data_IF_456174903235
#
_entry.id   IF_456174903235
#
_cell.length_a   1.000
_cell.length_b   1.000
_cell.length_c   1.000
_cell.angle_alpha   90.00
_cell.angle_beta   90.00
_cell.angle_gamma   90.00
#
_symmetry.space_group_name_H-M   'P 1'
#
loop_
_entity.id
_entity.type
_entity.pdbx_description
1 polymer ?
#
# COMPACT_ATOMS: atom_id res chain seq x y z
N UNK A 1 -10.45 -7.58 16.99
CA UNK A 1 -9.03 -6.89 16.24
C UNK A 1 -8.86 -7.75 14.78
N UNK A 2 -9.02 -7.53 13.77
CA UNK A 2 -8.84 -7.97 12.68
C UNK A 2 -7.59 -8.40 12.49
N UNK A 3 -7.09 -9.95 11.80
CA UNK A 3 -5.52 -10.59 12.16
C UNK A 3 -4.84 -9.98 10.90
N UNK A 4 -3.78 -9.33 11.09
CA UNK A 4 -2.98 -8.88 9.69
C UNK A 4 -2.69 -9.92 8.79
N UNK A 5 -2.55 -9.60 8.13
CA UNK A 5 -2.31 -10.20 6.70
C UNK A 5 -0.40 -10.73 7.17
N UNK A 6 0.38 -11.84 7.16
CA UNK A 6 1.58 -12.02 7.26
C UNK A 6 2.70 -11.20 6.25
N UNK A 7 2.39 -11.23 4.94
CA UNK A 7 3.07 -11.05 3.79
C UNK A 7 2.83 -9.42 3.28
N UNK A 8 1.94 -8.84 3.87
CA UNK A 8 1.89 -7.19 3.86
C UNK A 8 2.47 -6.13 5.22
N UNK A 9 3.04 -5.17 5.23
CA UNK A 9 3.97 -4.27 5.82
C UNK A 9 3.17 -4.35 7.50
N UNK A 10 3.50 -4.81 8.72
CA UNK A 10 2.23 -4.49 9.12
C UNK A 10 2.77 -3.11 10.73
N UNK A 11 4.08 -2.46 10.24
CA UNK A 11 5.12 -1.70 10.79
C UNK A 11 5.31 -0.68 9.70
N UNK A 12 5.71 0.92 9.90
CA UNK A 12 5.98 1.78 9.10
C UNK A 12 7.65 1.58 8.94
N UNK A 13 7.77 1.27 7.56
CA UNK A 13 10.04 1.37 7.60
C UNK A 13 10.75 2.68 8.33
N UNK A 14 11.61 2.67 8.32
CA UNK A 14 12.42 3.84 9.00
C UNK A 14 12.25 4.58 8.08
N UNK A 15 12.23 5.82 7.96
CA UNK A 15 12.33 6.96 7.02
C UNK A 15 10.73 7.28 6.31
N UNK A 16 9.88 6.10 6.10
CA UNK A 16 8.87 6.39 5.70
C UNK A 16 8.03 7.39 5.80
N UNK A 17 7.47 8.28 5.06
CA UNK A 17 6.72 9.05 4.42
C UNK A 17 5.38 8.50 4.25
N UNK A 18 4.54 8.07 5.28
CA UNK A 18 3.23 7.80 4.98
C UNK A 18 2.02 8.36 4.72
N UNK A 19 0.79 8.25 3.64
CA UNK A 19 -0.26 9.24 4.11
C UNK A 19 -1.31 8.99 4.58
N UNK A 20 -2.48 9.78 4.84
CA UNK A 20 -3.37 9.24 5.54
C UNK A 20 -4.39 7.82 4.79
N UNK A 21 -4.54 6.77 5.48
CA UNK A 21 -5.64 5.64 4.87
C UNK A 21 -6.54 6.06 4.49
N UNK A 22 -7.56 6.03 3.02
CA UNK A 22 -8.89 6.30 2.68
C UNK A 22 -9.43 5.35 3.54
N UNK A 23 -9.49 4.06 4.33
CA UNK A 23 -10.17 3.34 4.98
C UNK A 23 -10.59 3.62 6.85
N UNK A 24 -9.04 4.09 6.96
CA UNK A 24 -8.81 4.05 8.87
C UNK A 24 -8.59 5.51 9.09
N UNK A 25 -8.18 6.22 8.30
CA UNK A 25 -7.67 7.69 8.93
C UNK A 25 -6.28 7.99 9.38
N UNK A 26 -5.85 6.85 10.01
CA UNK A 26 -4.52 6.48 10.20
C UNK A 26 -3.62 7.05 9.27
N UNK A 27 -2.52 7.93 9.78
CA UNK A 27 -0.77 8.02 9.06
C UNK A 27 -0.30 6.74 8.61
N UNK A 28 -0.44 5.93 7.73
CA UNK A 28 0.10 4.67 7.79
C UNK A 28 0.19 3.77 6.29
N UNK A 29 -0.50 4.71 5.60
CA UNK A 29 -0.27 4.28 3.91
C UNK A 29 0.64 4.20 3.36
N UNK A 30 1.23 3.73 2.81
CA UNK A 30 2.72 3.37 2.12
C UNK A 30 2.65 2.47 1.06
N UNK A 31 3.62 3.14 -0.21
CA UNK A 31 4.10 1.97 -1.04
C UNK A 31 4.62 1.19 -0.76
N UNK A 32 4.15 -0.23 -1.70
CA UNK A 32 4.58 -1.61 -1.42
C UNK A 32 5.66 -2.17 -2.84
N UNK A 33 4.36 -2.40 -3.34
CA UNK A 33 4.53 -3.62 -4.87
C UNK A 33 4.17 -2.70 -5.68
N UNK A 34 5.30 -2.85 -6.61
CA UNK A 34 5.19 -2.55 -8.88
C UNK A 34 4.64 -3.85 -9.24
N UNK A 35 4.00 -3.87 -9.39
CA UNK A 35 3.22 -4.38 -11.03
C UNK A 35 2.57 -3.78 -12.24
N UNK A 36 3.22 -4.54 -13.34
CA UNK A 36 2.90 -4.19 -14.73
C UNK A 36 1.75 -4.86 -15.28
N UNK A 37 1.07 -4.27 -15.39
CA UNK A 37 -0.47 -5.01 -16.01
C UNK A 37 0.06 -5.94 -17.22
N UNK A 38 -0.43 -7.13 -17.65
CA UNK A 38 0.18 -7.36 -18.48
C UNK A 38 -1.00 -7.07 -19.59
N UNK A 39 -1.84 -6.95 -20.12
CA UNK A 39 -2.84 -6.22 -20.83
C UNK A 39 -2.96 -4.69 -21.21
N UNK A 40 -2.69 -3.80 -20.42
CA UNK A 40 -2.91 -2.07 -20.94
C UNK A 40 -1.03 -2.14 -20.75
N UNK A 41 -0.45 -2.50 -20.38
CA UNK A 41 0.89 -2.44 -19.89
C UNK A 41 1.14 -1.43 -19.17
N UNK A 42 -0.18 -0.78 -18.58
CA UNK A 42 0.04 0.32 -17.41
C UNK A 42 0.79 -0.19 -16.16
N UNK A 43 1.71 0.53 -15.30
CA UNK A 43 2.11 0.44 -14.34
C UNK A 43 1.57 0.79 -13.13
N UNK A 44 1.85 0.05 -11.81
CA UNK A 44 0.35 0.09 -10.61
C UNK A 44 1.51 -0.24 -9.27
N UNK A 45 1.45 1.03 -8.68
CA UNK A 45 2.13 0.52 -7.69
C UNK A 45 1.11 0.13 -6.30
N UNK A 46 1.08 -0.88 -5.91
CA UNK A 46 0.19 -1.32 -4.46
C UNK A 46 0.50 -0.74 -3.23
N UNK A 47 -0.48 0.29 -2.71
CA UNK A 47 -0.58 0.76 -1.19
C UNK A 47 -0.95 0.08 -0.29
N UNK A 48 -0.35 -0.08 0.94
CA UNK A 48 -0.77 -0.52 1.97
C UNK A 48 -0.86 0.01 3.14
N UNK A 49 -1.77 -0.28 4.06
CA UNK A 49 -2.22 0.63 5.42
C UNK A 49 -1.31 -0.26 6.24
N UNK A 50 -0.51 -0.20 7.06
CA UNK A 50 0.44 -0.85 8.03
C UNK A 50 -0.53 -1.19 9.05
N UNK A 51 -1.91 -0.87 10.18
CA UNK A 51 -3.13 -0.43 10.76
C UNK A 51 -4.09 -1.29 10.42
N UNK A 52 -4.72 -1.35 9.38
CA UNK A 52 -5.62 -1.69 8.73
C UNK A 52 -6.12 -2.90 7.55
N UNK A 53 -4.27 -2.98 7.30
CA UNK A 53 -4.03 -3.72 6.19
C UNK A 53 -4.95 -3.78 4.82
N UNK A 54 -5.43 -2.46 4.68
CA UNK A 54 -6.58 -1.95 3.07
C UNK A 54 -5.43 -1.86 2.35
N UNK A 55 -5.39 -2.73 0.96
CA UNK A 55 -4.55 -2.13 -0.33
C UNK A 55 -5.40 -1.36 -1.01
N UNK A 56 -4.79 -0.72 -2.06
CA UNK A 56 -5.25 0.25 -2.80
C UNK A 56 -3.94 0.18 -4.11
N UNK A 57 -4.64 -0.21 -5.64
CA UNK A 57 -3.23 0.13 -6.54
C UNK A 57 -3.60 1.77 -7.11
N UNK A 58 -2.87 2.16 -7.27
CA UNK A 58 -2.42 3.56 -7.61
C UNK A 58 -1.82 3.34 -9.57
N UNK A 59 -2.22 4.26 -10.15
CA UNK A 59 -1.06 3.75 -11.62
C UNK A 59 0.04 4.96 -11.41
N UNK A 60 1.00 4.26 -11.69
CA UNK A 60 2.47 5.10 -11.44
C UNK A 60 2.50 5.34 -12.96
N UNK A 61 3.31 6.25 -12.99
CA UNK A 61 4.16 6.73 -14.40
C UNK A 61 5.42 6.00 -14.57
N UNK A 62 5.77 5.79 -15.53
CA UNK A 62 7.14 5.14 -15.85
C UNK A 62 8.27 6.44 -15.63
#
# INVERSE_FOLDING_TARGET
MTAKVPWLPSRLPPGARPERCPRCGKAGFIPWTLRRDDRTKVVFRTWVCVECQVTQERPEPE
#
